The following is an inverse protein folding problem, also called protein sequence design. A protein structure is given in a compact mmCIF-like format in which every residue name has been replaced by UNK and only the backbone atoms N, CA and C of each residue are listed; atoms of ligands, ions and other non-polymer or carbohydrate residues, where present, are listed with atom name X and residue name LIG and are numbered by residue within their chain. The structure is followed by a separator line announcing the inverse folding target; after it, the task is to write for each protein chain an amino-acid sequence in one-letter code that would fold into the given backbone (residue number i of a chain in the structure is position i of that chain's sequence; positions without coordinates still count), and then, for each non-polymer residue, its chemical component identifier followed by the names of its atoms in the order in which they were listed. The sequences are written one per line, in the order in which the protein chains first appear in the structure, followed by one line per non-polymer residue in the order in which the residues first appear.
data_IF_141013070636
#
_entry.id   IF_141013070636
#
_cell.length_a   1.000
_cell.length_b   1.000
_cell.length_c   1.000
_cell.angle_alpha   90.00
_cell.angle_beta   90.00
_cell.angle_gamma   90.00
#
_symmetry.space_group_name_H-M   'P 1'
#
loop_
_entity.id
_entity.type
_entity.pdbx_description
1 polymer ?
#
# COMPACT_ATOMS: atom_id res chain seq x y z
N UNK A 1 28.33 -86.96 13.71
CA UNK A 1 28.34 -85.67 14.55
C UNK A 1 29.37 -85.26 15.57
N UNK A 2 29.85 -83.94 15.50
CA UNK A 2 30.83 -83.60 16.08
C UNK A 2 29.78 -81.93 16.58
N UNK A 3 29.99 -82.15 18.02
CA UNK A 3 29.58 -81.00 18.73
C UNK A 3 30.86 -80.59 18.91
N UNK A 4 31.83 -79.43 18.56
CA UNK A 4 32.65 -78.68 18.78
C UNK A 4 32.37 -78.04 19.77
N UNK A 5 32.74 -78.40 21.31
CA UNK A 5 32.31 -78.13 22.27
C UNK A 5 33.16 -76.48 22.18
N UNK A 6 32.37 -75.45 22.18
CA UNK A 6 33.06 -73.96 22.39
C UNK A 6 33.42 -73.52 23.43
N UNK A 7 34.77 -73.87 23.68
CA UNK A 7 35.30 -73.41 24.86
C UNK A 7 34.68 -72.27 25.86
N UNK A 8 34.14 -73.05 26.89
CA UNK A 8 33.12 -72.10 28.33
C UNK A 8 33.86 -70.31 28.23
N UNK A 9 35.49 -70.66 28.73
CA UNK A 9 36.06 -69.17 28.81
C UNK A 9 36.41 -68.40 27.35
N UNK A 10 36.17 -68.81 25.98
CA UNK A 10 36.55 -68.33 25.21
C UNK A 10 34.71 -67.02 24.77
N UNK A 11 33.77 -67.86 25.03
CA UNK A 11 32.29 -67.59 25.11
C UNK A 11 32.31 -66.65 26.59
N UNK A 12 32.50 -66.81 27.44
CA UNK A 12 32.36 -65.71 28.31
C UNK A 12 33.27 -64.66 27.79
N UNK A 13 34.59 -64.27 27.51
CA UNK A 13 34.92 -63.08 26.98
C UNK A 13 34.55 -62.34 25.51
N UNK A 14 34.02 -63.28 25.15
CA UNK A 14 32.61 -62.77 24.08
C UNK A 14 31.71 -62.14 24.83
N UNK A 15 31.28 -62.73 25.65
CA UNK A 15 29.52 -62.22 26.06
C UNK A 15 30.29 -60.88 26.94
N UNK A 16 31.71 -61.09 27.75
CA UNK A 16 31.91 -59.57 28.56
C UNK A 16 32.32 -58.18 27.65
N UNK A 17 32.93 -58.91 26.58
CA UNK A 17 33.24 -57.81 25.42
C UNK A 17 31.70 -57.31 24.87
N UNK A 18 30.74 -58.12 24.95
CA UNK A 18 29.54 -57.54 24.14
C UNK A 18 28.87 -56.65 25.12
N UNK A 19 28.64 -57.16 26.48
CA UNK A 19 28.08 -56.29 27.34
C UNK A 19 28.85 -55.26 27.96
N UNK A 20 30.02 -54.73 27.52
CA UNK A 20 30.74 -53.69 27.95
C UNK A 20 30.29 -52.55 26.51
N UNK A 21 30.36 -53.14 25.46
CA UNK A 21 29.54 -52.65 24.06
C UNK A 21 28.68 -52.05 24.13
N UNK A 22 27.42 -52.85 24.94
CA UNK A 22 26.45 -52.72 25.06
C UNK A 22 25.81 -51.28 26.03
N UNK A 23 26.98 -51.92 27.67
CA UNK A 23 26.85 -50.31 28.35
C UNK A 23 27.27 -48.96 28.02
N UNK A 24 28.03 -49.02 27.30
CA UNK A 24 29.20 -47.88 26.67
C UNK A 24 27.50 -47.29 25.40
N UNK A 25 27.12 -48.68 24.73
CA UNK A 25 25.97 -47.80 23.87
C UNK A 25 24.54 -46.81 24.67
N UNK A 26 24.08 -47.59 25.65
CA UNK A 26 23.35 -47.13 26.99
C UNK A 26 23.98 -46.14 27.46
N UNK A 27 25.11 -45.81 27.74
CA UNK A 27 25.74 -44.34 28.17
C UNK A 27 25.62 -43.59 26.89
N UNK A 28 25.54 -43.47 25.77
CA UNK A 28 25.67 -42.78 24.56
C UNK A 28 24.62 -42.37 24.73
N UNK A 29 23.21 -42.87 24.92
CA UNK A 29 21.99 -42.83 24.69
C UNK A 29 21.09 -42.01 26.06
N UNK A 30 21.87 -42.18 26.87
CA UNK A 30 21.07 -41.67 28.08
C UNK A 30 22.20 -40.05 28.10
N UNK A 31 23.23 -40.20 27.09
CA UNK A 31 23.74 -38.89 27.46
C UNK A 31 23.02 -38.05 26.47
N UNK A 32 22.61 -38.54 25.11
CA UNK A 32 21.74 -38.07 24.04
C UNK A 32 20.33 -37.74 24.15
N UNK A 33 19.82 -38.22 25.35
CA UNK A 33 18.71 -38.30 26.30
C UNK A 33 18.30 -36.75 26.94
N UNK A 34 19.31 -36.56 27.76
CA UNK A 34 19.44 -35.93 28.57
C UNK A 34 19.57 -34.57 27.83
N UNK A 35 20.45 -34.18 26.55
CA UNK A 35 20.43 -32.97 25.83
C UNK A 35 18.97 -32.70 24.82
N UNK A 36 18.48 -33.56 24.29
CA UNK A 36 17.19 -33.75 24.12
C UNK A 36 16.41 -33.39 24.71
N UNK A 37 16.27 -33.76 26.53
CA UNK A 37 15.37 -33.32 27.42
C UNK A 37 15.40 -31.79 27.91
N UNK A 38 16.86 -31.53 27.52
CA UNK A 38 16.79 -29.90 27.90
C UNK A 38 17.14 -29.18 26.61
N UNK A 39 17.38 -29.68 25.71
CA UNK A 39 16.11 -29.02 24.28
C UNK A 39 14.75 -28.62 24.07
N UNK A 40 14.02 -29.83 24.57
CA UNK A 40 12.43 -29.70 24.96
C UNK A 40 11.99 -28.46 25.82
N UNK A 41 12.87 -28.52 27.27
CA UNK A 41 12.44 -27.62 28.02
C UNK A 41 12.61 -25.99 27.34
N UNK A 42 13.97 -26.29 26.93
CA UNK A 42 13.93 -24.63 25.56
C UNK A 42 12.88 -24.46 24.96
N UNK A 43 12.36 -25.51 24.24
CA UNK A 43 11.25 -24.93 23.09
C UNK A 43 10.40 -24.65 24.22
N UNK A 44 10.08 -25.38 24.59
CA UNK A 44 8.63 -24.92 25.85
C UNK A 44 9.04 -24.17 26.48
N UNK A 45 9.66 -23.06 27.35
CA UNK A 45 9.91 -22.19 27.56
C UNK A 45 9.91 -21.04 26.65
N UNK A 46 10.22 -21.24 24.95
CA UNK A 46 9.93 -20.53 24.06
C UNK A 46 8.62 -20.27 23.91
N UNK A 47 7.93 -21.02 23.28
CA UNK A 47 6.77 -21.35 23.03
C UNK A 47 5.97 -20.83 24.32
N UNK A 48 6.01 -20.66 25.38
CA UNK A 48 5.32 -20.11 26.65
C UNK A 48 5.61 -18.92 26.68
N UNK A 49 6.95 -18.20 25.87
CA UNK A 49 7.19 -16.83 26.01
C UNK A 49 6.03 -16.55 24.67
N UNK A 50 6.14 -16.93 23.56
CA UNK A 50 5.70 -16.59 21.92
C UNK A 50 4.18 -16.17 22.58
N UNK A 51 3.48 -17.27 22.67
CA UNK A 51 1.73 -17.11 23.42
C UNK A 51 1.67 -16.00 24.35
N UNK A 52 2.33 -15.44 25.01
CA UNK A 52 2.59 -14.00 25.81
C UNK A 52 2.66 -13.13 24.98
N UNK A 53 3.38 -13.11 24.42
CA UNK A 53 3.75 -12.17 23.36
C UNK A 53 2.45 -12.08 22.24
N UNK A 54 1.90 -13.21 22.04
CA UNK A 54 1.16 -13.17 20.51
C UNK A 54 -0.45 -13.01 21.45
N UNK A 55 -0.97 -13.67 22.63
CA UNK A 55 -1.64 -12.67 23.84
C UNK A 55 -1.78 -11.37 23.63
N UNK A 56 -0.50 -10.68 24.47
CA UNK A 56 -0.46 -9.03 24.26
C UNK A 56 -0.85 -8.67 22.13
N UNK A 57 -0.42 -9.06 21.47
CA UNK A 57 -0.33 -7.73 20.05
C UNK A 57 -1.99 -8.57 19.84
N UNK A 58 -2.22 -9.70 20.25
CA UNK A 58 -4.47 -10.05 20.19
C UNK A 58 -5.27 -8.86 20.72
N UNK A 59 -4.35 -8.93 22.39
CA UNK A 59 -5.61 -7.87 23.05
C UNK A 59 -5.37 -5.93 22.42
N UNK A 60 -3.87 -5.93 21.76
CA UNK A 60 -3.71 -4.69 21.20
C UNK A 60 -5.07 -4.35 19.83
N UNK A 61 -4.73 -5.46 18.98
CA UNK A 61 -5.77 -5.51 18.06
C UNK A 61 -7.13 -5.72 18.38
N UNK A 62 -7.78 -5.53 19.54
CA UNK A 62 -8.90 -5.84 19.98
C UNK A 62 -9.56 -7.30 18.99
N UNK A 63 -8.78 -8.43 18.54
CA UNK A 63 -8.95 -9.67 18.38
C UNK A 63 -9.00 -10.97 19.78
N UNK A 64 -10.27 -11.62 19.94
CA UNK A 64 -10.41 -12.01 20.40
C UNK A 64 -9.30 -13.23 20.88
N UNK A 65 -9.18 -13.84 21.71
CA UNK A 65 -8.41 -15.32 21.80
C UNK A 65 -8.86 -16.54 20.66
N UNK A 66 -7.53 -16.59 19.99
CA UNK A 66 -7.95 -17.69 18.61
C UNK A 66 -9.16 -19.06 18.70
N UNK A 67 -10.40 -18.53 17.93
CA UNK A 67 -11.50 -19.55 17.89
C UNK A 67 -10.86 -21.00 17.45
N UNK A 68 -11.57 -21.91 18.04
CA UNK A 68 -11.16 -23.52 18.05
C UNK A 68 -10.74 -23.69 16.41
N UNK A 69 -9.91 -24.86 16.29
CA UNK A 69 -9.36 -25.38 15.06
C UNK A 69 -10.90 -25.10 13.88
N UNK A 70 -10.42 -24.51 13.01
CA UNK A 70 -12.20 -24.17 12.06
C UNK A 70 -12.05 -23.02 11.73
N UNK A 71 -11.71 -21.82 12.48
CA UNK A 71 -11.31 -20.28 12.72
C UNK A 71 -10.28 -20.10 10.98
N UNK A 72 -9.43 -21.22 10.91
CA UNK A 72 -8.54 -20.57 10.11
C UNK A 72 -8.89 -20.48 9.01
N UNK A 73 -9.99 -20.57 7.72
CA UNK A 73 -10.86 -19.82 7.00
C UNK A 73 -11.05 -18.73 6.96
N UNK A 74 -11.53 -17.98 8.11
CA UNK A 74 -12.36 -17.11 8.74
C UNK A 74 -11.26 -15.97 8.79
N UNK A 75 -10.23 -16.48 9.74
CA UNK A 75 -8.77 -15.58 9.96
C UNK A 75 -7.97 -15.53 8.59
N UNK A 76 -7.87 -16.54 8.10
CA UNK A 76 -7.28 -16.36 6.97
C UNK A 76 -7.93 -15.55 5.23
N UNK A 77 -8.91 -15.46 5.77
CA UNK A 77 -9.95 -14.16 4.73
C UNK A 77 -9.64 -12.59 5.52
N UNK A 78 -9.80 -12.81 6.59
CA UNK A 78 -10.10 -11.41 7.40
C UNK A 78 -8.17 -10.90 7.39
N UNK A 79 -7.28 -12.01 7.18
CA UNK A 79 -5.90 -11.25 7.25
C UNK A 79 -5.56 -10.84 5.95
N UNK A 80 -6.29 -11.72 4.98
CA UNK A 80 -6.57 -11.25 3.01
C UNK A 80 -7.11 -9.94 3.17
N UNK A 81 -7.91 -9.71 3.37
CA UNK A 81 -8.84 -8.18 3.25
C UNK A 81 -8.39 -7.09 4.47
N UNK A 82 -7.78 -7.37 5.39
CA UNK A 82 -6.41 -6.69 6.20
C UNK A 82 -5.88 -6.01 4.98
N UNK A 83 -4.70 -7.29 4.52
CA UNK A 83 -3.43 -6.65 3.66
C UNK A 83 -4.17 -6.49 2.34
N UNK A 84 -5.60 -6.68 1.80
CA UNK A 84 -6.31 -5.98 0.86
C UNK A 84 -6.51 -4.52 1.18
N UNK A 85 -6.46 -4.64 2.10
CA UNK A 85 -7.12 -2.78 3.26
C UNK A 85 -5.61 -2.07 3.07
N UNK A 86 -4.86 -2.66 3.70
CA UNK A 86 -3.01 -1.94 3.82
C UNK A 86 -2.79 -1.79 2.60
N UNK A 87 -3.24 -2.40 1.30
CA UNK A 87 -2.67 -1.74 0.00
C UNK A 87 -3.69 -1.56 -0.91
N UNK A 88 -4.61 -1.37 -0.34
CA UNK A 88 -5.12 0.12 -1.06
C UNK A 88 -4.94 1.05 -0.34
N UNK A 89 -4.68 1.17 1.08
CA UNK A 89 -4.52 2.73 2.03
C UNK A 89 -2.99 3.14 1.44
N UNK A 90 -2.26 2.05 1.22
CA UNK A 90 -0.61 2.36 0.56
C UNK A 90 -1.01 2.88 -0.64
N UNK A 91 -1.54 2.39 -1.98
CA UNK A 91 -1.71 2.61 -3.45
C UNK A 91 -2.49 4.46 -2.90
N UNK A 92 -3.80 4.56 -2.27
CA UNK A 92 -4.04 5.70 -1.58
C UNK A 92 -2.99 6.88 -1.05
N UNK A 93 -2.14 6.50 -0.47
CA UNK A 93 -1.09 7.39 -0.31
C UNK A 93 -0.51 7.79 -1.32
N UNK A 94 0.46 6.75 -1.90
CA UNK A 94 1.08 7.16 -2.86
C UNK A 94 0.26 8.13 -3.89
N UNK A 95 -0.90 7.87 -3.99
CA UNK A 95 -1.46 8.79 -5.17
C UNK A 95 -1.85 10.27 -4.18
N UNK A 96 -2.44 9.90 -3.16
CA UNK A 96 -2.20 11.89 -2.57
C UNK A 96 -0.98 12.61 -2.57
N UNK A 97 0.08 11.63 -2.46
CA UNK A 97 1.41 12.31 -2.52
C UNK A 97 1.51 13.24 -3.81
N UNK A 98 1.41 12.28 -4.69
CA UNK A 98 1.37 12.72 -6.35
C UNK A 98 0.94 13.82 -6.65
N UNK A 99 -0.84 13.79 -5.99
CA UNK A 99 -1.60 15.14 -6.40
C UNK A 99 -0.74 16.34 -5.14
N UNK A 100 -0.68 16.13 -4.48
CA UNK A 100 0.15 17.14 -3.02
C UNK A 100 1.09 17.93 -4.04
N UNK A 101 2.22 17.05 -4.59
CA UNK A 101 2.78 17.64 -5.45
C UNK A 101 2.78 18.44 -6.95
N UNK A 102 1.69 17.69 -7.26
CA UNK A 102 1.09 18.13 -8.41
C UNK A 102 0.45 19.94 -7.87
N UNK A 103 -0.41 20.04 -6.95
CA UNK A 103 -0.98 21.17 -6.42
C UNK A 103 0.35 21.97 -6.05
N UNK A 104 1.54 21.47 -5.22
CA UNK A 104 2.54 22.65 -5.01
C UNK A 104 3.57 23.43 -6.24
N UNK A 105 3.58 22.54 -7.13
CA UNK A 105 4.22 23.02 -8.35
C UNK A 105 3.06 23.75 -9.06
N UNK A 106 1.67 23.45 -9.08
CA UNK A 106 0.58 24.56 -9.80
C UNK A 106 0.77 25.84 -8.95
N UNK A 107 1.04 25.55 -7.53
CA UNK A 107 1.04 26.73 -6.35
C UNK A 107 2.11 27.96 -7.11
N UNK A 108 3.35 27.37 -7.31
CA UNK A 108 4.21 27.62 -7.62
C UNK A 108 4.38 28.41 -8.61
N UNK A 109 4.08 27.61 -9.82
CA UNK A 109 3.68 28.13 -11.12
C UNK A 109 2.68 29.60 -11.03
N UNK A 110 1.53 29.45 -10.31
CA UNK A 110 0.43 30.59 -10.14
C UNK A 110 1.21 31.95 -9.90
N UNK A 111 2.23 31.57 -8.38
CA UNK A 111 3.10 32.60 -7.93
C UNK A 111 3.87 33.38 -8.41
N UNK A 112 4.31 32.52 -9.99
CA UNK A 112 5.03 32.74 -10.73
C UNK A 112 4.61 33.67 -12.12
N UNK A 113 3.48 33.12 -12.85
CA UNK A 113 2.22 34.13 -13.03
C UNK A 113 2.04 35.73 -13.15
N UNK A 114 1.72 35.43 -11.50
CA UNK A 114 1.38 36.70 -10.93
C UNK A 114 2.15 37.88 -10.72
N UNK A 115 3.58 37.07 -10.96
CA UNK A 115 4.43 38.00 -10.63
C UNK A 115 5.26 38.49 -12.33
N UNK A 116 4.56 37.80 -13.80
CA UNK A 116 4.77 37.87 -14.63
C UNK A 116 4.02 38.68 -15.90
N UNK A 117 2.33 38.25 -15.13
CA UNK A 117 1.19 38.74 -16.14
C UNK A 117 1.19 40.33 -15.90
N UNK A 118 1.64 40.61 -14.78
CA UNK A 118 1.79 42.35 -15.11
C UNK A 118 3.21 43.07 -15.91
N UNK A 119 3.94 42.09 -16.25
CA UNK A 119 5.03 42.96 -17.55
C UNK A 119 4.46 42.31 -18.99
N UNK A 120 3.54 41.27 -18.80
CA UNK A 120 3.83 40.38 -20.54
C UNK A 120 2.20 41.03 -21.25
N UNK A 121 2.44 40.68 -22.87
CA UNK A 121 1.22 40.97 -23.99
C UNK A 121 0.37 40.38 -23.69
N UNK A 122 -0.79 40.18 -24.20
CA UNK A 122 -2.19 39.85 -24.10
C UNK A 122 -2.06 38.28 -25.06
N UNK A 123 -1.32 38.09 -25.99
CA UNK A 123 -1.09 36.61 -26.42
C UNK A 123 -0.38 35.58 -25.39
N UNK A 124 0.41 36.52 -24.52
CA UNK A 124 1.31 35.61 -24.03
C UNK A 124 0.41 35.51 -22.13
N UNK A 125 -0.44 36.39 -21.94
CA UNK A 125 -0.99 36.23 -21.06
C UNK A 125 -2.18 35.24 -21.08
N UNK A 126 -3.20 35.09 -22.38
CA UNK A 126 -3.51 34.17 -22.94
C UNK A 126 -2.78 32.55 -22.73
N UNK A 127 -1.84 32.22 -23.00
CA UNK A 127 -1.45 31.43 -22.84
C UNK A 127 -1.16 31.07 -21.57
N UNK A 128 -0.21 31.57 -20.76
CA UNK A 128 -0.20 31.53 -19.46
C UNK A 128 -1.79 30.99 -18.41
N UNK A 129 -3.26 31.85 -19.11
CA UNK A 129 -4.35 31.26 -18.88
C UNK A 129 -4.63 29.82 -19.05
N UNK A 130 -4.23 29.24 -20.23
CA UNK A 130 -4.03 27.97 -20.50
C UNK A 130 -3.64 26.99 -20.02
N UNK A 131 -2.51 27.06 -19.90
CA UNK A 131 -1.77 26.54 -18.78
C UNK A 131 -1.84 26.47 -17.96
N UNK A 132 -2.38 27.27 -16.79
CA UNK A 132 -2.93 27.30 -15.63
C UNK A 132 -4.73 26.15 -15.83
N UNK A 133 -5.58 26.50 -16.96
CA UNK A 133 -6.55 25.89 -16.82
C UNK A 133 -6.12 24.02 -16.92
N UNK A 134 -5.26 23.91 -17.89
CA UNK A 134 -4.78 22.13 -18.28
C UNK A 134 -4.11 22.06 -16.70
N UNK A 135 -3.04 22.41 -16.20
CA UNK A 135 -3.37 21.97 -15.39
C UNK A 135 -3.81 21.60 -14.13
N UNK A 136 -4.66 22.72 -13.80
CA UNK A 136 -6.11 22.23 -13.07
C UNK A 136 -6.60 21.31 -13.44
N UNK A 137 -7.27 20.95 -14.35
CA UNK A 137 -7.73 19.83 -14.77
C UNK A 137 -7.02 18.49 -15.15
N UNK A 138 -6.01 18.44 -15.32
CA UNK A 138 -4.56 17.26 -15.00
C UNK A 138 -4.56 17.00 -13.56
N UNK A 139 -4.92 17.58 -12.75
CA UNK A 139 -4.50 17.37 -11.29
C UNK A 139 -6.16 16.87 -10.91
N UNK A 140 -7.14 17.12 -11.36
CA UNK A 140 -8.40 16.71 -10.92
C UNK A 140 -8.40 15.79 -11.32
N UNK A 141 -8.23 15.17 -12.40
CA UNK A 141 -7.95 13.51 -13.19
C UNK A 141 -7.06 12.94 -12.04
N UNK A 142 -5.62 13.49 -11.99
CA UNK A 142 -5.17 12.63 -10.90
C UNK A 142 -5.89 12.56 -9.76
N UNK A 143 -6.82 13.23 -9.12
CA UNK A 143 -7.41 12.86 -7.80
C UNK A 143 -8.58 11.96 -8.01
N UNK A 144 -8.52 11.78 -9.33
CA UNK A 144 -9.90 10.56 -9.65
C UNK A 144 -11.16 11.02 -10.01
N UNK A 145 -11.47 12.42 -10.30
CA UNK A 145 -12.70 12.84 -10.71
C UNK A 145 -12.76 13.13 -12.59
N UNK A 146 -13.66 12.34 -12.89
CA UNK A 146 -13.94 12.25 -14.15
C UNK A 146 -14.50 13.60 -14.85
N UNK A 147 -13.09 14.16 -15.88
CA UNK A 147 -13.22 15.22 -16.39
C UNK A 147 -13.57 15.12 -18.24
N UNK A 148 -14.18 15.98 -17.95
CA UNK A 148 -14.54 16.09 -20.03
C UNK A 148 -13.00 16.25 -20.68
N UNK A 149 -12.90 15.36 -20.84
CA UNK A 149 -11.80 14.81 -22.12
C UNK A 149 -11.50 15.35 -23.44
N UNK A 150 -12.55 16.28 -23.90
CA UNK A 150 -12.55 17.23 -24.69
C UNK A 150 -11.81 18.57 -24.23
N UNK A 151 -11.80 18.99 -23.30
CA UNK A 151 -11.46 19.98 -22.86
C UNK A 151 -10.13 20.60 -22.59
N UNK A 152 -8.86 19.43 -22.10
CA UNK A 152 -7.92 19.21 -22.37
C UNK A 152 -6.79 19.26 -23.77
N UNK A 153 -7.71 18.85 -24.68
CA UNK A 153 -7.39 18.56 -26.48
C UNK A 153 -7.66 20.22 -26.95
N UNK A 154 -8.87 21.02 -26.17
CA UNK A 154 -9.45 21.68 -26.88
C UNK A 154 -8.31 23.26 -26.18
N UNK A 155 -8.14 22.83 -25.10
CA UNK A 155 -6.91 23.62 -24.83
C UNK A 155 -5.66 23.78 -25.38
N UNK A 156 -5.43 22.73 -25.56
CA UNK A 156 -3.83 21.87 -25.95
C UNK A 156 -3.99 22.27 -27.90
N UNK A 157 -4.67 22.49 -28.26
CA UNK A 157 -4.95 23.08 -29.75
C UNK A 157 -5.08 25.03 -29.43
N UNK A 158 -6.00 25.55 -28.92
CA UNK A 158 -5.24 27.01 -28.57
C UNK A 158 -4.58 27.47 -28.05
N UNK A 159 -3.53 26.62 -27.56
CA UNK A 159 -2.14 26.77 -26.94
C UNK A 159 -1.40 27.06 -28.37
N UNK A 160 -1.49 25.81 -29.07
CA UNK A 160 -1.12 25.88 -30.19
C UNK A 160 -0.53 27.05 -31.34
N UNK A 161 -2.03 27.58 -31.71
CA UNK A 161 -2.63 28.62 -32.00
C UNK A 161 -1.87 29.83 -31.47
N UNK A 162 -2.07 29.74 -30.32
CA UNK A 162 -1.64 31.42 -29.41
C UNK A 162 0.01 31.50 -29.94
N UNK A 163 0.73 30.22 -29.94
CA UNK A 163 2.18 30.45 -30.45
C UNK A 163 2.15 30.70 -31.66
N UNK A 164 1.06 30.76 -32.53
CA UNK A 164 1.67 31.34 -34.14
C UNK A 164 1.43 32.68 -34.06
N UNK A 165 2.23 33.47 -34.71
CA UNK A 165 2.91 35.00 -34.61
C UNK A 165 1.81 35.52 -35.27
N UNK A 166 1.20 35.10 -36.56
CA UNK A 166 0.44 35.61 -37.35
C UNK A 166 -1.38 35.03 -36.56
N UNK A 167 -1.30 34.51 -35.59
CA UNK A 167 -2.66 34.39 -35.17
C UNK A 167 -3.93 35.99 -34.62
N UNK A 168 -4.73 35.57 -35.41
CA UNK A 168 -6.09 36.70 -35.20
C UNK A 168 -6.27 36.79 -33.36
N UNK A 169 -5.15 37.49 -32.69
CA UNK A 169 -6.15 37.76 -31.47
C UNK A 169 -6.98 38.36 -31.24
N UNK A 170 -8.09 38.42 -32.05
CA UNK A 170 -10.09 38.40 -31.86
C UNK A 170 -10.84 36.93 -31.60
N UNK A 171 -9.67 36.39 -32.95
CA UNK A 171 -10.26 35.07 -32.75
C UNK A 171 -9.92 34.24 -31.43
N UNK A 172 -8.60 33.93 -31.17
CA UNK A 172 -7.53 33.66 -29.84
C UNK A 172 -8.89 34.43 -28.45
N UNK A 173 -8.79 35.53 -28.75
CA UNK A 173 -10.04 35.85 -27.31
C UNK A 173 -11.41 35.45 -27.43
N UNK A 174 -12.04 35.17 -28.34
CA UNK A 174 -13.38 34.26 -29.00
C UNK A 174 -13.63 33.41 -27.68
N UNK A 175 -12.16 32.50 -28.82
CA UNK A 175 -12.22 31.26 -28.30
C UNK A 175 -11.69 30.75 -26.98
N UNK A 176 -11.00 31.78 -26.45
CA UNK A 176 -10.18 31.34 -24.86
C UNK A 176 -12.03 31.89 -24.41
N UNK A 177 -12.89 32.77 -24.33
CA UNK A 177 -13.95 33.16 -23.64
C UNK A 177 -14.72 31.49 -23.49
N UNK A 178 -15.07 31.61 -24.97
CA UNK A 178 -16.20 30.05 -25.63
C UNK A 178 -15.04 28.91 -24.20
N UNK A 179 -13.86 28.57 -24.13
CA UNK A 179 -13.39 27.83 -23.26
C UNK A 179 -13.15 27.88 -21.97
N UNK A 180 -13.17 29.32 -21.42
CA UNK A 180 -13.52 29.71 -20.20
C UNK A 180 -15.08 29.37 -19.68
N UNK A 181 -16.14 29.74 -20.32
CA UNK A 181 -17.07 28.89 -20.08
C UNK A 181 -17.36 27.69 -19.87
N UNK A 182 -17.03 26.82 -20.61
CA UNK A 182 -16.93 25.86 -20.60
C UNK A 182 -15.90 24.83 -19.59
N UNK A 183 -14.68 25.54 -19.50
CA UNK A 183 -13.88 25.49 -18.16
C UNK A 183 -14.52 25.61 -16.16
N UNK A 184 -15.85 26.77 -16.48
CA UNK A 184 -15.80 27.09 -15.01
C UNK A 184 -17.26 26.35 -14.77
N UNK A 185 -18.16 26.06 -15.67
CA UNK A 185 -18.96 25.05 -15.98
C UNK A 185 -18.70 23.71 -15.37
N UNK A 186 -17.46 23.11 -15.98
CA UNK A 186 -16.93 21.66 -15.20
C UNK A 186 -16.37 21.90 -13.80
N UNK A 187 -15.88 22.70 -13.35
CA UNK A 187 -15.47 23.27 -12.42
C UNK A 187 -16.78 23.48 -11.10
N UNK A 188 -17.76 23.99 -11.82
CA UNK A 188 -18.92 23.95 -10.64
C UNK A 188 -19.49 22.62 -10.75
N UNK A 189 -18.76 21.87 -11.02
CA UNK A 189 -19.51 19.94 -11.15
C UNK A 189 -19.43 19.60 -9.85
N UNK A 190 -17.77 20.61 -9.62
CA UNK A 190 -17.13 19.36 -8.28
C UNK A 190 -17.15 20.73 -7.08
N UNK A 191 -17.87 22.14 -7.26
CA UNK A 191 -18.13 22.59 -5.99
C UNK A 191 -18.76 22.25 -4.71
N UNK A 192 -18.18 21.67 -4.05
CA UNK A 192 -18.23 20.34 -2.06
C UNK A 192 -19.29 21.41 -1.92
N UNK A 193 -19.25 22.95 -1.93
CA UNK A 193 -20.38 24.14 -0.98
C UNK A 193 -21.33 24.15 -1.66
N UNK A 194 -21.39 23.97 -3.05
CA UNK A 194 -22.79 23.67 -3.78
C UNK A 194 -23.48 22.46 -3.46
N UNK A 195 -22.60 21.42 -3.82
CA UNK A 195 -23.20 19.86 -3.36
C UNK A 195 -23.15 19.86 -2.49
N UNK A 196 -23.41 20.13 -0.87
CA UNK A 196 -22.84 19.90 0.05
C UNK A 196 -24.40 20.40 0.58
N UNK A 197 -24.92 22.36 0.20
CA UNK A 197 -26.09 22.96 0.15
C UNK A 197 -26.58 22.46 -0.18
N UNK A 198 -26.93 21.85 -1.29
CA UNK A 198 -28.17 20.63 -1.79
C UNK A 198 -28.55 19.27 -0.85
N UNK A 199 -27.38 18.85 -0.12
CA UNK A 199 -27.65 17.93 0.39
C UNK A 199 -28.46 17.82 2.00
N UNK A 200 -28.11 19.31 2.86
CA UNK A 200 -28.77 19.50 3.79
C UNK A 200 -30.41 19.86 3.56
N UNK A 201 -31.18 19.56 2.52
CA UNK A 201 -32.24 19.49 2.31
C UNK A 201 -32.91 18.23 1.69
N UNK A 202 -32.03 17.33 1.71
CA UNK A 202 -32.68 15.60 2.11
C UNK A 202 -32.98 15.46 3.37
N UNK A 203 -34.40 14.51 3.58
CA UNK A 203 -34.70 14.32 4.94
C UNK A 203 -34.26 13.56 5.63
N UNK A 204 -33.74 13.92 6.25
CA UNK A 204 -33.19 12.58 7.27
C UNK A 204 -31.52 13.02 7.82
N UNK A 205 -30.78 13.72 7.40
CA UNK A 205 -29.80 14.04 7.83
C UNK A 205 -29.61 15.39 8.26
N UNK A 206 -29.76 15.53 9.80
CA UNK A 206 -29.71 16.45 10.48
C UNK A 206 -28.51 16.15 11.38
#
# INVERSE_FOLDING_TARGET
MARRSVDPRARIASLEGEVERLSRAVDSVEARLAVERDRAKRLEKEVASHGRREKAVLAVLRLGPRSKAGAKGRLGELEATVVGLQGYLLRTSERIDKILTALKEHREFLGEIDRRVVQTGTRERIRLELDVMKNTLSILALAGVEVDDALPRDIEKLRATAVKDDADLSELRRTKEALDKRFDEELKRFDLETIWSKKREIPGYR
#
